data_IF_573719300783
#
_entry.id   IF_573719300783
#
_cell.length_a   1.000
_cell.length_b   1.000
_cell.length_c   1.000
_cell.angle_alpha   90.00
_cell.angle_beta   90.00
_cell.angle_gamma   90.00
#
_symmetry.space_group_name_H-M   'P 1'
#
loop_
_entity.id
_entity.type
_entity.pdbx_description
1 polymer ?
#
# COMPACT_ATOMS: atom_id res chain seq x y z
N UNK A 1 -7.74 -26.57 -3.58
CA UNK A 1 -6.13 -26.21 -3.52
C UNK A 1 -6.44 -24.33 -3.39
N UNK A 2 -5.87 -23.48 -2.79
CA UNK A 2 -6.39 -22.23 -2.97
C UNK A 2 -4.87 -21.57 -3.84
N UNK A 3 -5.09 -21.45 -4.67
CA UNK A 3 -4.26 -20.95 -5.63
C UNK A 3 -3.88 -19.59 -5.58
N UNK A 4 -2.28 -18.82 -5.10
CA UNK A 4 -1.76 -17.84 -5.00
C UNK A 4 -0.87 -17.42 -5.72
N UNK A 5 -0.32 -15.99 -5.89
CA UNK A 5 0.65 -15.74 -6.43
C UNK A 5 1.33 -14.47 -5.07
N UNK A 6 2.30 -14.60 -5.10
CA UNK A 6 3.42 -13.63 -4.60
C UNK A 6 4.33 -12.21 -4.82
N UNK A 7 3.72 -11.19 -4.87
CA UNK A 7 4.29 -10.16 -5.28
C UNK A 7 5.47 -9.70 -4.74
N UNK A 8 6.48 -9.52 -4.31
CA UNK A 8 7.71 -9.07 -3.61
C UNK A 8 9.43 -9.17 -4.07
N UNK A 9 9.80 -7.68 -3.90
CA UNK A 9 11.03 -7.32 -4.65
C UNK A 9 12.34 -8.13 -3.94
N UNK A 10 12.24 -8.22 -3.07
CA UNK A 10 13.63 -9.03 -2.35
C UNK A 10 12.93 -10.29 -2.66
N UNK A 11 14.24 -10.70 -3.76
CA UNK A 11 14.75 -12.50 -3.85
C UNK A 11 14.52 -13.24 -2.73
N UNK A 12 15.27 -13.15 -1.73
CA UNK A 12 14.69 -14.30 -0.67
C UNK A 12 13.94 -14.23 0.09
N UNK A 13 13.51 -13.11 0.20
CA UNK A 13 11.92 -13.52 0.85
C UNK A 13 10.70 -13.64 -0.06
N UNK A 14 11.02 -13.42 -1.11
CA UNK A 14 10.11 -14.17 -1.80
C UNK A 14 10.11 -15.61 -1.89
N UNK A 15 11.65 -16.08 -2.58
CA UNK A 15 12.03 -17.22 -2.10
C UNK A 15 11.28 -18.24 -1.14
N UNK A 16 11.38 -17.39 -0.08
CA UNK A 16 11.11 -17.74 1.77
C UNK A 16 9.33 -18.28 1.90
N UNK A 17 9.05 -17.00 1.64
CA UNK A 17 7.22 -17.56 1.49
C UNK A 17 6.85 -18.30 0.53
N UNK A 18 7.30 -18.26 -0.47
CA UNK A 18 6.74 -19.27 -1.60
C UNK A 18 6.89 -20.96 -0.86
N UNK A 19 8.25 -21.27 -0.37
CA UNK A 19 8.59 -22.59 0.20
C UNK A 19 7.75 -22.96 1.42
N UNK A 20 7.31 -21.61 2.22
CA UNK A 20 6.89 -21.84 3.68
C UNK A 20 5.33 -22.47 3.39
N UNK A 21 4.65 -21.72 1.98
CA UNK A 21 3.26 -21.45 1.76
C UNK A 21 2.94 -22.93 0.91
N UNK A 22 4.19 -23.21 0.27
CA UNK A 22 3.80 -24.78 -1.12
C UNK A 22 4.08 -25.99 0.36
N UNK A 23 4.31 -25.83 1.92
CA UNK A 23 4.20 -26.91 2.72
C UNK A 23 2.70 -26.96 2.93
N UNK A 24 2.03 -26.34 2.50
CA UNK A 24 0.61 -26.18 2.95
C UNK A 24 -0.08 -27.06 2.00
N UNK A 25 -0.90 -28.58 2.50
CA UNK A 25 -1.19 -29.40 1.42
C UNK A 25 -2.67 -28.36 0.80
N UNK A 26 -3.11 -27.32 1.36
CA UNK A 26 -4.62 -26.84 0.59
C UNK A 26 -4.01 -25.46 -0.40
N UNK A 27 -2.74 -25.01 -0.15
CA UNK A 27 -1.97 -23.95 -0.58
C UNK A 27 -1.25 -24.01 -2.30
N UNK A 28 -1.43 -23.62 -3.11
CA UNK A 28 -0.56 -23.69 -4.22
C UNK A 28 0.08 -22.30 -4.83
N UNK A 29 1.19 -22.08 -4.45
CA UNK A 29 1.95 -20.85 -5.27
C UNK A 29 2.40 -20.77 -6.39
N UNK A 30 1.26 -20.30 -7.37
CA UNK A 30 1.18 -20.61 -9.12
C UNK A 30 2.00 -19.67 -9.68
N UNK A 31 2.89 -18.39 -9.24
CA UNK A 31 3.69 -16.94 -9.84
C UNK A 31 4.35 -16.68 -8.84
N UNK A 32 5.19 -15.88 -8.44
CA UNK A 32 6.14 -15.17 -7.98
C UNK A 32 6.24 -14.13 -9.29
N UNK A 33 6.34 -12.95 -8.43
CA UNK A 33 6.66 -11.11 -8.86
C UNK A 33 7.59 -10.09 -8.50
N UNK A 34 8.54 -9.61 -9.15
CA UNK A 34 9.60 -8.74 -8.25
C UNK A 34 8.93 -7.06 -8.28
N UNK A 35 7.67 -7.22 -9.04
CA UNK A 35 7.00 -5.72 -9.12
C UNK A 35 5.90 -5.93 -9.28
N UNK A 36 5.09 -4.75 -8.97
CA UNK A 36 3.35 -4.46 -9.33
C UNK A 36 2.82 -5.24 -10.68
N UNK A 37 3.82 -4.58 -11.36
CA UNK A 37 3.17 -4.71 -13.06
C UNK A 37 3.41 -6.27 -13.18
N UNK A 38 4.40 -6.97 -13.19
CA UNK A 38 4.50 -8.47 -13.32
C UNK A 38 3.84 -9.07 -12.59
N UNK A 39 3.13 -8.73 -11.47
CA UNK A 39 2.06 -9.04 -10.61
C UNK A 39 0.75 -8.67 -10.87
N UNK A 40 0.51 -8.09 -11.88
CA UNK A 40 -0.81 -7.55 -12.20
C UNK A 40 -0.50 -8.64 -14.00
N UNK A 41 0.45 -8.76 -14.58
CA UNK A 41 0.26 -10.05 -15.43
C UNK A 41 -0.13 -11.01 -15.12
N UNK A 42 0.68 -11.56 -13.97
CA UNK A 42 0.10 -12.73 -13.09
C UNK A 42 -1.24 -13.29 -13.12
N UNK A 43 -1.18 -12.37 -12.58
CA UNK A 43 -3.33 -12.40 -11.76
C UNK A 43 -4.05 -12.04 -13.13
N UNK A 44 -3.97 -11.31 -14.07
CA UNK A 44 -4.67 -11.67 -15.40
C UNK A 44 -4.22 -13.00 -16.08
N UNK A 45 -3.05 -13.59 -16.19
CA UNK A 45 -2.99 -14.84 -16.83
C UNK A 45 -3.40 -16.11 -16.06
N UNK A 46 -3.28 -15.88 -15.07
CA UNK A 46 -3.02 -17.29 -13.88
C UNK A 46 -4.60 -17.20 -13.25
N UNK A 47 -5.68 -16.26 -12.70
CA UNK A 47 -6.27 -15.98 -11.91
C UNK A 47 -6.49 -16.45 -11.13
N UNK A 48 -5.51 -16.34 -10.25
CA UNK A 48 -5.05 -16.75 -8.63
C UNK A 48 -6.24 -16.52 -7.78
N UNK A 49 -6.44 -17.52 -6.91
CA UNK A 49 -7.87 -17.07 -5.58
C UNK A 49 -7.51 -15.64 -4.72
N UNK A 50 -5.89 -15.34 -4.47
CA UNK A 50 -5.27 -14.62 -3.67
C UNK A 50 -4.06 -14.49 -4.22
N UNK A 51 -3.66 -13.06 -4.03
CA UNK A 51 -1.97 -12.11 -4.17
C UNK A 51 -1.63 -11.98 -2.99
N UNK A 52 -0.81 -12.14 -2.37
CA UNK A 52 -0.20 -11.55 -1.35
C UNK A 52 1.36 -10.26 -1.80
N UNK A 53 1.21 -9.39 -1.50
CA UNK A 53 2.12 -8.37 -2.48
C UNK A 53 2.92 -7.83 -1.17
N UNK A 54 3.88 -7.19 -1.50
CA UNK A 54 4.87 -6.23 -0.01
C UNK A 54 4.16 -4.99 -1.00
N UNK A 55 4.06 -3.98 0.44
CA UNK A 55 3.45 -2.41 -0.39
C UNK A 55 4.43 -1.73 -1.62
N UNK A 56 5.97 -1.46 -0.94
CA UNK A 56 7.03 -1.37 -1.35
C UNK A 56 7.95 -2.05 -2.75
N UNK A 57 6.87 -1.74 -3.15
CA UNK A 57 7.82 -2.61 -4.68
C UNK A 57 8.27 -1.37 -5.95
N UNK A 58 9.19 -1.97 -6.47
CA UNK A 58 10.12 -1.07 -8.00
C UNK A 58 8.67 -1.15 -8.52
N UNK A 59 8.63 0.26 -9.54
CA UNK A 59 7.62 -0.05 -10.98
C UNK A 59 6.48 0.12 -10.52
N UNK A 60 5.67 -0.24 -9.55
CA UNK A 60 4.42 -0.21 -8.62
C UNK A 60 4.29 -0.77 -7.76
N UNK A 61 3.68 -0.14 -6.86
CA UNK A 61 3.68 -0.94 -5.48
C UNK A 61 2.59 -1.67 -5.59
N UNK A 62 2.12 -2.35 -4.24
CA UNK A 62 1.18 -3.20 -4.23
C UNK A 62 -0.25 -2.75 -3.73
N UNK A 63 -0.08 -1.94 -3.28
CA UNK A 63 -1.18 -0.63 -3.16
C UNK A 63 -1.74 -0.10 -4.48
N UNK A 64 -1.12 0.27 -5.49
CA UNK A 64 -1.23 0.64 -6.98
C UNK A 64 -1.91 -0.58 -7.61
N UNK A 65 -1.60 -1.88 -7.70
CA UNK A 65 -2.32 -3.00 -7.71
C UNK A 65 -3.25 -3.43 -7.49
N UNK A 66 -3.83 -3.08 -5.53
CA UNK A 66 -5.05 -3.42 -5.39
C UNK A 66 -6.24 -2.55 -5.68
N UNK A 67 -5.43 -0.91 -5.78
CA UNK A 67 -6.66 -0.15 -6.70
C UNK A 67 -6.87 -0.30 -7.66
N UNK A 68 -6.18 -0.79 -8.76
CA UNK A 68 -6.26 -1.25 -10.22
C UNK A 68 -7.33 -2.38 -10.18
N UNK A 69 -6.75 -3.48 -9.57
CA UNK A 69 -7.38 -4.47 -9.16
C UNK A 69 -8.84 -4.65 -8.60
N UNK A 70 -9.39 -3.74 -7.83
CA UNK A 70 -10.71 -3.19 -7.52
C UNK A 70 -11.48 -2.09 -8.79
N UNK A 71 -10.84 -1.54 -9.12
CA UNK A 71 -11.32 -0.63 -10.55
C UNK A 71 -11.47 -1.63 -11.51
N UNK A 72 -11.07 -2.78 -11.80
CA UNK A 72 -11.43 -3.61 -12.70
C UNK A 72 -12.05 -4.75 -12.13
N UNK A 73 -12.84 -4.97 -10.93
CA UNK A 73 -13.81 -5.56 -10.27
C UNK A 73 -13.03 -7.05 -10.07
N UNK A 74 -11.80 -7.32 -10.44
CA UNK A 74 -11.34 -8.73 -9.74
C UNK A 74 -11.70 -9.22 -8.76
N UNK A 75 -11.75 -11.37 -9.63
CA UNK A 75 -12.03 -11.98 -8.33
C UNK A 75 -11.18 -12.25 -7.26
N UNK A 76 -9.54 -11.72 -7.73
CA UNK A 76 -8.56 -12.08 -6.71
C UNK A 76 -8.84 -11.45 -5.90
N UNK A 77 -8.41 -11.59 -4.73
CA UNK A 77 -8.37 -11.40 -3.42
C UNK A 77 -7.38 -10.76 -3.73
N UNK A 78 -7.08 -9.39 -2.65
CA UNK A 78 -5.79 -8.86 -2.02
C UNK A 78 -5.33 -8.86 -1.02
N UNK A 79 -4.28 -9.52 -0.21
CA UNK A 79 -3.62 -9.50 1.09
C UNK A 79 -2.12 -8.79 0.95
N UNK A 80 -1.99 -7.77 1.99
CA UNK A 80 -0.81 -6.67 1.61
C UNK A 80 0.14 -7.26 3.15
N UNK A 81 0.76 -7.54 3.03
CA UNK A 81 2.67 -7.79 3.64
C UNK A 81 3.21 -6.90 3.57
N UNK A 82 3.47 -5.87 5.03
CA UNK A 82 4.52 -4.83 5.07
C UNK A 82 5.62 -5.09 6.54
N UNK A 83 6.29 -4.42 6.22
CA UNK A 83 7.26 -4.52 7.60
C UNK A 83 6.75 -3.50 8.31
N UNK A 84 6.29 -2.37 8.30
CA UNK A 84 5.67 -1.56 9.11
C UNK A 84 4.00 -1.12 8.90
N UNK A 85 3.48 -0.22 9.90
CA UNK A 85 2.41 -0.05 10.36
C UNK A 85 2.40 1.78 9.77
N UNK A 86 2.40 1.96 8.58
CA UNK A 86 2.41 3.80 7.70
C UNK A 86 0.47 3.83 7.95
N UNK A 87 0.06 4.96 8.70
CA UNK A 87 -1.42 5.04 8.71
C UNK A 87 -1.51 5.27 7.38
N UNK A 88 -0.83 5.93 6.17
CA UNK A 88 -1.27 6.69 4.95
C UNK A 88 -1.28 5.24 4.35
N UNK A 89 -0.67 4.29 4.18
CA UNK A 89 -0.86 3.12 3.77
C UNK A 89 -1.92 1.95 4.06
N UNK A 90 -1.97 2.25 5.33
CA UNK A 90 -3.34 1.28 5.91
C UNK A 90 -4.75 1.74 5.08
N UNK A 91 -4.53 3.27 5.34
CA UNK A 91 -6.14 4.08 4.69
C UNK A 91 -6.16 3.77 2.98
N UNK A 92 -5.12 3.97 2.40
CA UNK A 92 -4.99 3.05 0.98
C UNK A 92 -5.59 1.92 0.79
N UNK A 93 -4.87 0.97 1.56
CA UNK A 93 -5.33 -0.22 2.01
C UNK A 93 -7.22 -0.49 1.60
N UNK A 94 -7.49 0.12 2.61
CA UNK A 94 -8.98 -0.13 3.13
C UNK A 94 -9.80 0.52 1.78
N UNK A 95 -9.66 1.32 1.31
CA UNK A 95 -9.95 2.48 0.54
C UNK A 95 -9.77 1.26 -0.61
N UNK A 96 -9.00 0.69 -0.99
CA UNK A 96 -8.79 0.25 -1.70
C UNK A 96 -9.41 -1.41 -1.87
N UNK A 97 -9.93 -1.83 -0.68
CA UNK A 97 -10.69 -2.95 -0.20
C UNK A 97 -9.87 -4.01 -0.30
N UNK A 98 -8.29 -4.19 0.06
CA UNK A 98 -7.63 -5.37 0.38
C UNK A 98 -8.92 -6.30 1.54
N UNK A 99 -8.43 -7.46 1.32
CA UNK A 99 -8.67 -8.29 2.30
C UNK A 99 -7.86 -9.20 2.98
N UNK A 100 -6.67 -9.03 3.14
CA UNK A 100 -5.46 -8.65 4.48
C UNK A 100 -4.85 -7.76 4.60
N UNK A 101 -4.46 -7.34 5.70
CA UNK A 101 -3.50 -6.36 6.01
C UNK A 101 -2.46 -7.24 7.08
N UNK A 102 -1.00 -7.80 7.22
CA UNK A 102 -0.83 -8.08 7.87
C UNK A 102 1.18 -7.83 7.95
N UNK A 103 1.84 -8.26 8.92
CA UNK A 103 3.12 -8.06 9.26
C UNK A 103 3.58 -8.86 8.66
N UNK A 104 5.23 -8.48 7.97
CA UNK A 104 6.03 -9.31 7.25
C UNK A 104 6.87 -10.29 8.63
N UNK A 105 6.44 -9.80 10.06
CA UNK A 105 7.16 -10.26 10.97
C UNK A 105 6.12 -11.68 11.81
N UNK A 106 4.93 -11.57 10.90
CA UNK A 106 4.32 -12.52 11.80
C UNK A 106 4.49 -13.99 11.46
N UNK A 107 4.25 -14.84 12.15
CA UNK A 107 4.36 -16.26 12.10
C UNK A 107 4.08 -16.91 10.40
N UNK A 108 4.68 -18.04 9.83
CA UNK A 108 3.99 -18.45 8.64
C UNK A 108 2.83 -19.38 9.13
N UNK A 109 2.50 -19.69 9.94
CA UNK A 109 1.75 -20.79 10.33
C UNK A 109 0.27 -19.36 10.04
N UNK A 110 0.51 -18.52 10.55
CA UNK A 110 -0.43 -17.13 10.80
C UNK A 110 -0.89 -16.78 9.42
N UNK A 111 -0.15 -16.46 8.58
CA UNK A 111 -0.36 -16.14 7.16
C UNK A 111 -1.33 -17.43 6.09
N UNK A 112 -0.70 -18.59 6.69
CA UNK A 112 -1.80 -19.82 5.73
C UNK A 112 -2.75 -19.81 6.22
N UNK A 113 -3.13 -19.49 7.94
CA UNK A 113 -4.45 -19.03 8.51
C UNK A 113 -5.27 -17.96 7.97
N UNK A 114 -4.53 -17.03 7.78
CA UNK A 114 -5.44 -15.15 7.44
C UNK A 114 -5.41 -15.85 6.02
N UNK A 115 -4.69 -16.66 5.24
CA UNK A 115 -5.14 -17.24 3.74
C UNK A 115 -6.37 -17.85 3.60
N UNK A 116 -6.49 -18.24 4.43
CA UNK A 116 -7.67 -19.42 4.58
C UNK A 116 -9.17 -18.62 5.07
N UNK A 117 -9.06 -18.19 6.03
CA UNK A 117 -10.39 -17.11 6.08
C UNK A 117 -10.39 -15.42 5.40
N UNK A 118 -9.47 -15.34 4.54
CA UNK A 118 -9.60 -14.13 3.52
C UNK A 118 -10.40 -15.42 2.42
N UNK A 119 -9.97 -16.67 1.96
CA UNK A 119 -10.80 -17.15 1.05
C UNK A 119 -12.45 -17.77 1.74
N UNK A 120 -12.71 -17.68 3.21
CA UNK A 120 -14.11 -17.58 3.75
C UNK A 120 -14.58 -16.60 3.93
N UNK A 121 -13.92 -15.27 2.95
CA UNK A 121 -14.61 -13.76 3.20
C UNK A 121 -15.01 -13.19 4.19
N UNK A 122 -13.85 -13.27 5.62
CA UNK A 122 -12.83 -12.52 6.04
C UNK A 122 -12.32 -11.90 5.53
N UNK A 123 -12.01 -9.92 6.72
CA UNK A 123 -10.85 -9.49 6.67
C UNK A 123 -10.18 -10.00 7.76
N UNK A 124 -9.02 -10.26 7.03
CA UNK A 124 -7.75 -10.07 8.16
C UNK A 124 -6.70 -9.30 8.13
N UNK A 125 -6.94 -8.67 9.68
CA UNK A 125 -5.83 -7.00 9.92
C UNK A 125 -5.08 -7.59 11.32
N UNK A 126 -3.54 -7.47 10.93
CA UNK A 126 -2.93 -7.88 11.71
C UNK A 126 -3.47 -6.24 13.12
N UNK A 127 -3.22 -7.64 14.23
CA UNK A 127 -4.06 -6.52 15.23
C UNK A 127 -2.83 -5.28 16.06
N UNK A 128 -1.52 -5.95 15.47
CA UNK A 128 -0.46 -4.59 16.22
C UNK A 128 -0.61 -3.64 15.10
N UNK A 129 -0.88 -3.91 13.85
CA UNK A 129 -1.59 -2.90 12.68
C UNK A 129 -2.21 -1.47 13.43
N UNK A 130 -3.32 -2.51 14.16
CA UNK A 130 -4.60 -1.38 14.20
C UNK A 130 -4.05 -0.53 16.05
N UNK A 131 -3.33 -1.20 16.81
CA UNK A 131 -3.05 -0.41 17.78
C UNK A 131 -1.59 0.74 17.35
N UNK A 132 -0.66 0.70 16.36
CA UNK A 132 -0.12 1.87 15.57
C UNK A 132 -0.94 2.57 14.98
N UNK A 133 -2.15 2.34 14.14
CA UNK A 133 -2.92 3.62 13.59
C UNK A 133 -3.60 4.20 14.53
N UNK A 134 -4.33 3.79 15.69
CA UNK A 134 -5.13 4.92 16.10
C UNK A 134 -3.96 5.77 16.95
N UNK A 135 -2.28 6.12 17.07
CA UNK A 135 -1.47 6.97 17.48
C UNK A 135 -1.28 8.19 16.25
N UNK A 136 -1.36 8.15 15.44
CA UNK A 136 -1.14 8.79 14.59
C UNK A 136 -2.29 9.12 12.93
N UNK A 137 -3.43 9.79 13.89
CA UNK A 137 -3.79 10.35 12.35
C UNK A 137 -3.53 11.38 11.44
N UNK A 138 -3.54 11.16 10.43
CA UNK A 138 -3.30 12.11 9.28
C UNK A 138 -3.74 13.27 9.15
N UNK A 139 -2.81 14.44 9.49
CA UNK A 139 -3.58 15.91 9.72
C UNK A 139 -4.06 16.63 8.65
N UNK A 140 -3.11 15.88 7.74
CA UNK A 140 -3.43 16.79 5.92
C UNK A 140 -4.91 16.48 5.61
N UNK A 141 -5.51 17.70 5.30
CA UNK A 141 -6.59 17.55 4.03
C UNK A 141 -6.61 16.50 2.57
N UNK A 142 -7.23 16.31 2.02
CA UNK A 142 -7.00 16.01 0.56
C UNK A 142 -6.61 17.35 -0.46
N UNK A 143 -6.98 18.36 -0.15
CA UNK A 143 -6.18 19.27 -0.73
C UNK A 143 -4.89 19.67 -0.50
N UNK A 144 -4.38 19.51 0.63
CA UNK A 144 -2.80 19.85 1.50
C UNK A 144 -2.16 18.80 1.03
N UNK A 145 -2.76 17.21 0.81
CA UNK A 145 -2.10 16.32 -0.16
C UNK A 145 -1.69 16.26 -1.37
N UNK A 146 -2.56 17.09 -2.41
CA UNK A 146 -2.57 17.24 -3.60
C UNK A 146 -1.63 18.20 -4.06
N UNK A 147 -1.52 19.27 -3.10
CA UNK A 147 -0.60 20.32 -3.63
C UNK A 147 0.88 20.05 -2.92
N UNK A 148 0.53 18.97 -1.70
CA UNK A 148 2.31 18.24 -1.32
C UNK A 148 2.63 17.52 -2.29
N UNK A 149 1.71 16.69 -3.23
CA UNK A 149 1.95 15.69 -4.12
C UNK A 149 2.97 16.70 -5.49
N UNK A 150 2.13 17.51 -5.56
CA UNK A 150 2.36 18.45 -6.76
C UNK A 150 4.05 18.91 -6.26
N UNK A 151 4.40 19.32 -5.29
CA UNK A 151 5.48 20.12 -4.97
C UNK A 151 6.91 19.16 -4.58
N UNK A 152 6.37 17.72 -4.60
CA UNK A 152 7.45 16.89 -4.45
C UNK A 152 8.03 16.51 -5.52
N UNK A 153 7.10 17.15 -6.94
CA UNK A 153 7.40 16.52 -8.33
C UNK A 153 8.39 17.81 -8.81
N UNK A 154 8.41 18.81 -7.72
CA UNK A 154 9.22 19.89 -7.70
C UNK A 154 8.55 21.19 -8.23
N UNK A 155 7.43 21.16 -9.01
CA UNK A 155 6.31 22.18 -9.37
C UNK A 155 6.66 23.41 -8.22
N UNK A 156 6.80 24.55 -8.93
CA UNK A 156 6.64 26.00 -8.26
C UNK A 156 5.19 26.15 -7.81
N UNK A 157 5.00 26.99 -6.68
CA UNK A 157 3.35 27.37 -6.18
C UNK A 157 2.81 27.98 -7.85
N UNK A 158 3.43 28.61 -8.41
CA UNK A 158 2.37 29.07 -9.73
C UNK A 158 2.12 27.76 -11.17
N UNK A 159 3.15 27.25 -11.02
CA UNK A 159 2.87 25.73 -11.46
C UNK A 159 1.38 24.74 -10.92
N UNK A 160 1.84 24.40 -9.47
CA UNK A 160 0.89 23.94 -8.66
C UNK A 160 -0.70 24.60 -8.82
N UNK A 161 -0.46 25.60 -9.01
CA UNK A 161 -1.93 27.07 -8.82
C UNK A 161 -2.64 26.69 -10.18
N UNK A 162 -2.10 26.55 -10.77
CA UNK A 162 -2.44 25.93 -12.59
C UNK A 162 -3.07 25.04 -12.84
N UNK A 163 -2.27 23.44 -12.16
CA UNK A 163 -2.80 22.30 -11.90
C UNK A 163 -4.11 22.18 -11.22
N UNK A 164 -4.43 23.14 -10.48
CA UNK A 164 -5.49 22.79 -9.30
C UNK A 164 -6.31 23.86 -9.79
N UNK A 165 -6.05 25.06 -9.98
CA UNK A 165 -7.43 25.90 -10.99
C UNK A 165 -7.40 26.69 -9.20
N UNK A 166 -6.53 27.50 -8.54
CA UNK A 166 -5.57 27.64 -7.87
C UNK A 166 -4.91 29.01 -8.14
N UNK A 167 -5.13 30.50 -6.80
CA UNK A 167 -4.24 31.47 -6.99
C UNK A 167 -2.58 30.83 -5.97
N UNK A 168 -2.00 31.15 -6.75
CA UNK A 168 -0.62 31.07 -6.03
C UNK A 168 -0.56 31.48 -4.61
N UNK A 169 -1.57 32.74 -4.34
CA UNK A 169 -1.52 32.65 -2.99
C UNK A 169 -2.35 31.70 -2.22
N UNK A 170 -2.96 31.02 -2.59
CA UNK A 170 -3.68 30.01 -1.80
C UNK A 170 -2.98 28.69 -1.80
N UNK A 171 -1.95 28.38 -3.04
CA UNK A 171 -1.33 27.76 -2.64
C UNK A 171 -0.25 27.42 -1.97
N UNK A 172 0.57 28.78 -1.92
CA UNK A 172 1.59 29.18 -0.47
C UNK A 172 0.77 28.96 1.29
N UNK A 173 -0.71 29.36 1.30
CA UNK A 173 -1.02 28.83 2.54
C UNK A 173 -1.46 27.29 2.68
N UNK A 174 -1.95 27.03 1.45
CA UNK A 174 -1.86 25.24 1.96
C UNK A 174 -0.27 25.19 2.65
N UNK A 175 0.87 24.94 1.70
CA UNK A 175 2.03 24.81 2.14
C UNK A 175 2.23 25.23 3.56
N UNK A 176 2.02 26.59 3.69
CA UNK A 176 2.16 26.93 5.53
C UNK A 176 1.32 26.29 6.18
N UNK A 177 0.02 26.14 5.98
CA UNK A 177 -0.65 25.52 7.07
C UNK A 177 -0.16 23.77 6.76
N UNK A 178 0.24 22.98 5.92
CA UNK A 178 0.91 21.91 5.95
C UNK A 178 2.41 21.78 6.79
N UNK A 179 3.38 23.18 6.81
CA UNK A 179 4.13 23.12 7.50
C UNK A 179 3.94 23.02 9.22
N UNK A 180 3.18 24.03 9.40
CA UNK A 180 2.40 23.82 11.26
C UNK A 180 1.86 22.69 11.35
N UNK A 181 0.75 21.76 10.30
CA UNK A 181 0.65 20.74 10.87
C UNK A 181 1.54 19.60 11.02
N UNK A 182 2.68 19.38 10.49
CA UNK A 182 3.55 18.42 10.55
C UNK A 182 4.88 19.02 11.09
N UNK A 183 4.86 20.56 11.50
CA UNK A 183 6.19 20.97 12.33
C UNK A 183 7.37 20.21 11.76
N UNK A 184 7.48 21.03 10.49
CA UNK A 184 8.42 20.86 9.52
C UNK A 184 9.18 22.77 9.30
N UNK A 185 10.00 22.30 9.38
CA UNK A 185 10.84 23.94 9.16
C UNK A 185 10.70 24.65 7.21
N UNK A 186 10.58 23.85 6.61
CA UNK A 186 10.45 23.70 5.07
C UNK A 186 9.78 22.61 4.09
N UNK A 187 9.63 22.91 3.13
CA UNK A 187 8.42 22.39 2.09
C UNK A 187 9.50 20.52 1.87
N UNK A 188 10.59 20.39 1.56
CA UNK A 188 11.44 19.36 1.71
C UNK A 188 11.13 18.07 2.43
N UNK A 189 11.25 18.88 3.88
CA UNK A 189 10.87 18.12 5.51
C UNK A 189 9.89 17.88 5.58
N UNK A 190 8.84 18.33 5.16
CA UNK A 190 7.26 18.42 5.29
C UNK A 190 6.91 17.29 4.35
N UNK A 191 7.66 17.05 3.05
CA UNK A 191 7.32 16.16 2.09
C UNK A 191 8.02 14.60 3.16
N UNK A 192 9.03 15.17 2.85
CA UNK A 192 10.03 13.80 3.43
C UNK A 192 9.03 13.00 4.94
N UNK A 193 8.32 14.14 5.74
CA UNK A 193 7.67 13.22 6.77
C UNK A 193 6.30 12.89 6.44
N UNK A 194 5.67 13.77 5.46
CA UNK A 194 4.59 13.06 4.84
C UNK A 194 4.92 12.01 3.96
N UNK A 195 5.89 11.43 3.31
CA UNK A 195 6.15 10.58 2.96
C UNK A 195 6.23 9.35 3.79
N UNK A 196 7.02 9.08 5.05
CA UNK A 196 7.97 8.10 6.00
C UNK A 196 6.94 7.67 6.57
N UNK A 197 5.69 9.04 6.48
CA UNK A 197 4.81 9.10 7.34
C UNK A 197 3.34 7.83 6.09
N UNK A 198 3.65 7.71 5.19
CA UNK A 198 2.62 7.43 4.09
C UNK A 198 1.22 8.08 3.84
N UNK A 199 1.95 9.22 3.96
CA UNK A 199 0.54 10.47 4.00
C UNK A 199 0.38 10.62 2.23
N UNK A 200 1.06 10.58 1.88
CA UNK A 200 1.64 10.91 0.21
C UNK A 200 2.45 9.95 -0.43
#
# INVERSE_FOLDING_TARGET
MIRIIIAEDQRMLRGALGALLDLEDDIEVIGQAANGEEALKLIELLKPNVSIMDIEMPIQSGLDVAETLKKEKSACKVMILTTFARPGYFERAMKAGVHGYLLKDSPSEDLAASIRNVMKGKREISQDLMFGLWQEQNPLSDREKEVLLLAKEGKTANEIAKALYLSPGTVRNYISEVLTKLDAKNRIEAITIAEEKGWI
#
